data_IF_209879325231
#
_entry.id   IF_209879325231
#
_cell.length_a   1.000
_cell.length_b   1.000
_cell.length_c   1.000
_cell.angle_alpha   90.00
_cell.angle_beta   90.00
_cell.angle_gamma   90.00
#
_symmetry.space_group_name_H-M   'P 1'
#
loop_
_entity.id
_entity.type
_entity.pdbx_description
1 polymer ?
#
# COMPACT_ATOMS: atom_id res chain seq x y z
N UNK A 1 24.37 13.48 -25.87
CA UNK A 1 25.19 13.11 -25.61
C UNK A 1 25.72 12.28 -27.45
N UNK A 2 26.36 12.89 -28.00
CA UNK A 2 27.12 11.78 -29.06
C UNK A 2 28.49 11.07 -28.16
N UNK A 3 28.06 9.75 -28.65
CA UNK A 3 28.91 9.07 -28.32
C UNK A 3 30.10 8.71 -28.91
N UNK A 4 30.00 8.18 -30.73
CA UNK A 4 31.11 8.28 -31.66
C UNK A 4 30.75 9.13 -32.65
N UNK A 5 31.46 9.27 -33.68
CA UNK A 5 31.80 9.66 -35.19
C UNK A 5 32.43 8.21 -35.81
N UNK A 6 31.67 8.04 -37.23
CA UNK A 6 32.05 7.26 -37.81
C UNK A 6 32.55 7.45 -39.06
N UNK A 7 33.43 6.98 -39.78
CA UNK A 7 33.84 7.40 -41.37
C UNK A 7 33.38 5.89 -41.69
N UNK A 8 33.17 6.47 -43.51
CA UNK A 8 32.56 6.01 -44.55
C UNK A 8 33.20 4.65 -44.53
N UNK A 9 32.02 3.76 -44.90
CA UNK A 9 32.30 1.86 -44.91
C UNK A 9 32.56 1.68 -43.20
N UNK A 10 32.42 2.22 -42.01
CA UNK A 10 32.82 1.70 -40.58
C UNK A 10 31.46 1.35 -40.29
N UNK A 11 31.99 -0.34 -39.74
CA UNK A 11 30.72 -0.98 -38.73
C UNK A 11 30.90 -0.73 -37.25
N UNK A 12 30.17 -0.56 -36.41
CA UNK A 12 30.55 -0.74 -34.95
C UNK A 12 29.16 -1.42 -34.38
N UNK A 13 29.33 -2.25 -32.98
CA UNK A 13 28.45 -2.92 -32.52
C UNK A 13 28.96 -2.79 -31.18
N UNK A 14 28.30 -2.52 -30.27
CA UNK A 14 28.43 -2.45 -28.69
C UNK A 14 27.45 -3.06 -27.89
N UNK A 15 27.77 -3.65 -26.67
CA UNK A 15 26.99 -4.52 -26.12
C UNK A 15 27.22 -3.54 -24.69
N UNK A 16 26.42 -3.23 -23.65
CA UNK A 16 26.45 -2.00 -22.27
C UNK A 16 26.37 -2.98 -21.38
N UNK A 17 26.56 -3.02 -20.58
CA UNK A 17 25.86 -3.88 -19.03
C UNK A 17 25.45 -2.10 -18.31
N UNK A 18 24.20 -2.08 -17.40
CA UNK A 18 24.12 -1.07 -17.09
C UNK A 18 23.25 -1.61 -15.54
N UNK A 19 24.15 -1.55 -14.13
CA UNK A 19 23.62 -1.74 -13.25
C UNK A 19 22.99 -0.64 -11.80
N UNK A 20 22.61 -0.66 -10.77
CA UNK A 20 22.25 0.20 -10.08
C UNK A 20 22.82 -0.14 -9.30
N UNK A 21 23.87 1.41 -8.30
CA UNK A 21 24.81 1.06 -7.19
C UNK A 21 24.56 2.10 -6.62
N UNK A 22 25.91 2.50 -6.09
CA UNK A 22 25.64 3.50 -4.69
C UNK A 22 27.55 3.88 -5.19
N UNK A 23 27.34 5.64 -4.88
CA UNK A 23 28.63 6.10 -4.78
C UNK A 23 29.65 6.24 -6.72
N UNK A 24 31.00 5.53 -5.84
CA UNK A 24 31.84 5.35 -7.01
C UNK A 24 32.43 4.09 -6.82
N UNK A 25 32.55 3.24 -7.78
CA UNK A 25 33.31 1.97 -8.32
C UNK A 25 34.40 2.06 -9.52
N UNK A 26 35.40 1.20 -8.90
CA UNK A 26 36.19 1.64 -10.01
C UNK A 26 36.41 0.34 -11.08
N UNK A 27 36.91 0.46 -12.28
CA UNK A 27 36.80 -0.36 -13.55
C UNK A 27 37.47 -1.90 -12.55
N UNK A 28 38.40 -1.92 -12.02
CA UNK A 28 38.75 -3.41 -11.56
C UNK A 28 37.50 -3.90 -10.87
N UNK A 29 36.88 -3.34 -9.62
CA UNK A 29 35.73 -3.94 -8.93
C UNK A 29 34.72 -3.98 -9.63
N UNK A 30 34.51 -3.71 -11.39
CA UNK A 30 33.48 -3.86 -12.19
C UNK A 30 33.76 -4.98 -12.80
N UNK A 31 35.32 -5.42 -13.29
CA UNK A 31 35.86 -6.77 -13.45
C UNK A 31 34.96 -7.91 -12.58
N UNK A 32 34.45 -8.92 -13.24
CA UNK A 32 34.22 -10.21 -12.72
C UNK A 32 35.44 -11.20 -12.83
N UNK A 33 35.05 -12.20 -12.20
CA UNK A 33 36.65 -13.23 -11.74
C UNK A 33 36.65 -13.80 -12.99
N UNK A 34 35.09 -14.35 -13.81
CA UNK A 34 35.11 -15.12 -15.17
C UNK A 34 34.35 -14.42 -15.81
N UNK A 35 35.16 -12.81 -16.13
CA UNK A 35 34.96 -12.15 -17.12
C UNK A 35 35.36 -12.79 -18.93
N UNK A 36 34.65 -12.32 -19.81
CA UNK A 36 34.92 -12.99 -21.00
C UNK A 36 36.03 -12.28 -21.88
N UNK A 37 36.83 -12.59 -22.85
CA UNK A 37 37.43 -11.97 -23.72
C UNK A 37 37.01 -10.61 -24.32
N UNK A 38 37.21 -9.76 -24.33
CA UNK A 38 37.02 -8.74 -25.12
C UNK A 38 35.72 -7.71 -23.80
N UNK A 39 35.85 -8.11 -22.61
CA UNK A 39 34.78 -7.49 -21.87
C UNK A 39 35.90 -6.38 -21.36
N UNK A 40 35.69 -5.15 -21.47
CA UNK A 40 36.28 -3.66 -21.24
C UNK A 40 35.36 -3.35 -19.89
N UNK A 41 36.03 -3.56 -18.62
CA UNK A 41 35.37 -2.67 -17.56
C UNK A 41 35.74 -1.54 -17.66
N UNK A 42 34.65 -0.40 -17.05
CA UNK A 42 34.51 1.09 -17.32
C UNK A 42 34.40 1.49 -15.46
N UNK A 43 34.95 2.51 -15.48
CA UNK A 43 34.85 3.24 -13.83
C UNK A 43 32.83 3.74 -14.11
N UNK A 44 32.30 2.89 -12.72
CA UNK A 44 31.06 3.55 -12.80
C UNK A 44 31.18 4.74 -11.07
N UNK A 45 29.90 5.97 -11.89
CA UNK A 45 29.40 6.78 -11.23
C UNK A 45 27.92 7.05 -10.85
N UNK A 46 27.99 6.30 -9.65
CA UNK A 46 26.13 5.78 -9.11
C UNK A 46 25.67 7.00 -8.62
N UNK A 47 26.17 8.51 -8.79
CA UNK A 47 25.84 9.72 -8.29
C UNK A 47 25.10 10.32 -9.13
N UNK A 48 23.79 10.43 -8.94
CA UNK A 48 22.98 10.95 -9.65
C UNK A 48 22.81 12.58 -9.25
N UNK A 49 23.12 13.37 -8.18
CA UNK A 49 23.40 14.46 -7.66
C UNK A 49 24.92 15.11 -8.41
N UNK A 50 25.03 16.35 -8.75
CA UNK A 50 26.39 16.84 -9.26
C UNK A 50 26.57 17.89 -8.66
N UNK A 51 25.81 18.94 -7.96
CA UNK A 51 26.21 19.99 -7.01
C UNK A 51 24.76 20.11 -6.24
N UNK A 52 25.00 20.00 -5.34
CA UNK A 52 24.33 21.44 -4.13
C UNK A 52 25.14 22.63 -3.37
N UNK A 53 24.43 23.48 -3.88
CA UNK A 53 24.58 24.63 -2.66
C UNK A 53 23.42 25.00 -1.43
N UNK A 54 24.06 25.43 -0.79
CA UNK A 54 23.07 25.95 0.46
C UNK A 54 23.35 27.69 0.83
N UNK A 55 22.72 28.40 1.47
CA UNK A 55 22.48 29.61 2.42
C UNK A 55 21.45 29.62 3.21
N UNK A 56 21.80 29.95 4.30
CA UNK A 56 20.65 30.42 5.67
C UNK A 56 20.80 32.24 5.49
N UNK A 57 19.69 32.32 5.55
CA UNK A 57 19.33 33.81 5.34
C UNK A 57 18.02 34.16 6.90
N UNK A 58 18.49 35.24 7.58
CA UNK A 58 16.99 35.38 8.56
C UNK A 58 16.23 36.12 7.90
N UNK A 59 14.97 35.50 8.09
CA UNK A 59 13.58 35.80 7.92
C UNK A 59 12.64 36.03 9.13
N UNK A 60 12.15 36.69 8.94
CA UNK A 60 10.56 37.68 9.40
C UNK A 60 9.59 36.69 9.15
N UNK A 61 9.13 35.94 10.06
CA UNK A 61 7.64 35.24 9.89
C UNK A 61 6.77 35.89 10.98
N UNK A 62 5.63 37.01 10.66
CA UNK A 62 4.71 37.91 11.53
C UNK A 62 5.56 38.74 12.28
N UNK A 63 5.11 38.81 13.33
CA UNK A 63 5.99 39.67 14.37
C UNK A 63 7.38 39.32 15.15
N UNK A 64 7.46 38.06 14.59
CA UNK A 64 8.94 37.29 15.37
C UNK A 64 10.13 37.30 13.95
N UNK A 65 11.32 37.94 14.62
CA UNK A 65 12.42 37.93 13.80
C UNK A 65 13.27 37.08 13.98
N UNK A 66 13.17 35.67 14.36
CA UNK A 66 13.93 35.05 15.43
C UNK A 66 14.50 33.75 14.23
N UNK A 67 13.38 33.81 12.92
CA UNK A 67 13.60 32.57 11.95
C UNK A 67 14.76 32.58 10.89
N UNK A 68 15.42 31.46 11.08
CA UNK A 68 15.97 30.51 9.64
C UNK A 68 15.65 30.52 8.19
N UNK A 69 15.82 30.91 7.35
CA UNK A 69 15.07 30.54 6.00
C UNK A 69 16.09 29.59 5.49
N UNK A 70 16.31 28.55 4.77
CA UNK A 70 17.22 28.00 4.50
C UNK A 70 16.87 27.85 2.49
N UNK A 71 17.98 28.25 1.98
CA UNK A 71 17.86 27.95 0.57
C UNK A 71 18.75 27.23 0.61
N UNK A 72 18.09 26.45 -1.01
CA UNK A 72 18.86 25.06 -1.29
C UNK A 72 18.66 25.45 -3.22
N UNK A 73 19.93 24.40 -3.76
CA UNK A 73 19.78 24.98 -5.24
C UNK A 73 20.58 23.47 -5.27
N UNK A 74 19.71 22.61 -5.92
CA UNK A 74 20.39 21.15 -6.51
C UNK A 74 20.71 21.05 -7.33
N UNK A 75 21.11 20.48 -7.95
CA UNK A 75 21.62 19.98 -10.04
C UNK A 75 21.49 19.11 -9.53
N UNK A 76 20.77 17.90 -10.32
CA UNK A 76 20.76 16.37 -10.77
C UNK A 76 21.01 16.21 -12.29
N UNK A 77 21.68 15.29 -12.71
CA UNK A 77 22.06 14.91 -13.66
C UNK A 77 20.57 14.28 -14.75
N UNK A 78 18.94 14.49 -14.00
CA UNK A 78 18.18 13.71 -14.84
C UNK A 78 17.64 12.32 -14.00
N UNK A 79 18.67 11.39 -13.82
CA UNK A 79 18.25 10.28 -13.31
C UNK A 79 17.22 10.17 -11.59
N UNK A 80 17.18 11.26 -11.19
CA UNK A 80 16.22 11.61 -9.88
C UNK A 80 15.64 13.28 -9.70
N UNK A 81 14.61 13.47 -9.94
CA UNK A 81 14.19 14.75 -9.44
C UNK A 81 15.30 15.82 -8.21
N UNK A 82 15.04 16.77 -8.49
CA UNK A 82 16.02 17.64 -7.21
C UNK A 82 15.07 17.49 -5.45
N UNK A 83 13.98 17.14 -5.93
CA UNK A 83 13.08 17.11 -4.90
C UNK A 83 13.33 15.94 -4.38
N UNK A 84 13.12 14.37 -4.73
CA UNK A 84 13.35 13.16 -4.20
C UNK A 84 14.59 13.07 -3.56
N UNK A 85 15.90 13.60 -4.45
CA UNK A 85 16.78 13.84 -4.21
C UNK A 85 17.27 14.28 -2.53
N UNK A 86 16.58 15.57 -2.01
CA UNK A 86 16.33 15.04 -0.96
C UNK A 86 15.65 14.88 -0.06
N UNK A 87 14.26 14.15 -0.38
CA UNK A 87 13.61 13.61 0.33
C UNK A 87 14.31 12.02 0.79
N UNK A 88 15.18 11.74 -0.26
CA UNK A 88 15.90 10.49 0.04
C UNK A 88 17.26 10.57 0.79
N UNK A 89 17.65 12.09 1.28
CA UNK A 89 18.87 12.04 1.85
C UNK A 89 18.14 12.50 3.43
N UNK A 90 16.97 13.11 3.53
CA UNK A 90 16.28 12.91 4.36
C UNK A 90 16.16 11.59 5.48
N UNK A 91 15.15 10.52 4.15
CA UNK A 91 15.20 9.66 5.24
C UNK A 91 16.17 8.75 5.54
N UNK A 92 18.11 9.18 4.60
CA UNK A 92 18.83 8.25 5.05
C UNK A 92 19.24 8.76 6.60
N UNK A 93 19.28 10.34 6.49
CA UNK A 93 19.69 11.14 7.79
C UNK A 93 18.39 10.59 8.93
N UNK A 94 17.76 10.32 8.81
CA UNK A 94 17.08 9.86 9.85
C UNK A 94 16.78 8.46 10.24
N UNK A 95 17.20 7.51 9.25
CA UNK A 95 17.60 5.92 9.37
C UNK A 95 18.98 5.57 10.31
N UNK A 96 19.82 6.72 10.04
CA UNK A 96 21.17 6.65 10.82
C UNK A 96 20.80 7.17 12.09
N UNK A 97 20.20 8.36 12.40
CA UNK A 97 20.13 8.84 13.39
C UNK A 97 19.33 8.29 14.52
N UNK A 98 18.23 6.96 13.58
CA UNK A 98 17.39 5.94 14.89
C UNK A 98 18.28 5.17 15.75
N UNK A 99 19.67 4.96 15.63
CA UNK A 99 20.18 4.21 16.19
C UNK A 99 20.73 4.73 17.39
N UNK A 100 21.04 5.62 17.52
CA UNK A 100 20.79 6.79 18.92
C UNK A 100 19.54 7.18 19.66
N UNK A 101 18.51 7.12 18.86
CA UNK A 101 17.10 7.06 19.85
C UNK A 101 16.95 6.14 20.57
N UNK A 102 17.95 6.15 21.81
CA UNK A 102 17.70 4.79 22.81
C UNK A 102 16.60 4.71 23.28
N UNK A 103 15.20 5.66 23.31
CA UNK A 103 13.89 5.56 23.68
C UNK A 103 12.98 5.13 22.49
N UNK A 104 12.12 4.19 22.73
CA UNK A 104 11.10 4.18 21.69
C UNK A 104 10.34 5.21 21.97
N UNK A 105 10.44 5.76 20.97
CA UNK A 105 9.10 7.31 20.58
C UNK A 105 7.79 6.08 20.47
N UNK A 106 6.64 6.49 21.03
CA UNK A 106 5.57 6.25 20.84
C UNK A 106 5.45 6.27 19.45
N UNK A 107 5.33 5.56 18.30
CA UNK A 107 5.35 6.01 17.11
C UNK A 107 3.48 5.96 16.57
N UNK A 108 4.06 7.42 16.35
CA UNK A 108 2.62 7.99 16.06
C UNK A 108 2.11 6.98 14.67
N UNK A 109 0.41 6.11 15.18
CA UNK A 109 0.01 5.14 14.44
C UNK A 109 -0.13 5.60 13.43
N UNK A 110 0.52 5.24 12.29
CA UNK A 110 0.21 5.81 11.19
C UNK A 110 -1.32 5.68 10.42
N UNK A 111 -2.26 6.85 10.66
CA UNK A 111 -3.33 6.68 9.89
C UNK A 111 -3.45 5.98 9.26
N UNK A 112 -3.20 4.78 8.77
CA UNK A 112 -3.73 4.06 7.21
C UNK A 112 -4.92 4.84 7.03
N UNK A 113 -4.84 4.95 5.65
CA UNK A 113 -5.96 6.18 4.59
C UNK A 113 -7.07 5.42 5.87
N UNK A 114 -8.03 6.22 6.08
CA UNK A 114 -9.15 6.20 6.42
C UNK A 114 -9.71 5.19 5.70
N UNK A 115 -9.74 4.06 5.48
CA UNK A 115 -10.67 3.21 4.59
C UNK A 115 -11.84 4.28 4.78
N UNK A 116 -12.84 4.50 3.82
CA UNK A 116 -14.00 5.40 3.48
C UNK A 116 -15.07 4.80 4.70
N UNK A 117 -15.35 5.11 5.84
CA UNK A 117 -16.10 4.63 6.89
C UNK A 117 -17.53 4.66 6.22
N UNK A 118 -17.49 3.38 5.18
CA UNK A 118 -18.77 2.60 5.30
C UNK A 118 -19.71 2.62 6.01
N UNK A 119 -20.74 3.35 6.54
CA UNK A 119 -21.42 3.51 7.67
C UNK A 119 -21.98 1.91 8.13
N UNK A 120 -21.45 0.96 7.29
CA UNK A 120 -22.34 -0.27 7.32
C UNK A 120 -20.87 -1.64 7.47
N UNK A 121 -20.62 -2.06 8.07
CA UNK A 121 -19.44 -3.03 8.35
C UNK A 121 -19.29 -3.83 7.07
N UNK A 122 -18.23 -4.06 6.62
CA UNK A 122 -17.71 -4.66 4.71
C UNK A 122 -18.27 -5.98 4.95
N UNK A 123 -18.49 -7.03 6.11
CA UNK A 123 -18.61 -8.17 6.49
C UNK A 123 -20.36 -8.44 5.99
N UNK A 124 -21.25 -7.33 5.64
CA UNK A 124 -22.73 -6.96 5.21
C UNK A 124 -22.82 -7.27 3.91
N UNK A 125 -21.88 -7.22 3.06
CA UNK A 125 -21.70 -7.40 1.76
C UNK A 125 -21.82 -9.03 1.27
N UNK A 126 -21.11 -9.20 1.96
CA UNK A 126 -20.70 -11.23 2.01
C UNK A 126 -22.03 -11.94 1.89
N UNK A 127 -22.06 -12.69 1.05
CA UNK A 127 -23.53 -14.01 0.96
C UNK A 127 -23.51 -14.78 1.56
N UNK A 128 -24.22 -15.21 2.38
CA UNK A 128 -24.88 -15.94 3.53
C UNK A 128 -24.13 -17.54 2.63
N UNK A 129 -23.56 -17.72 2.23
CA UNK A 129 -23.02 -19.22 0.84
C UNK A 129 -21.73 -19.27 1.23
N UNK A 130 -20.80 -18.13 1.43
CA UNK A 130 -19.49 -17.66 2.20
C UNK A 130 -19.43 -18.17 3.41
N UNK A 131 -20.69 -18.21 4.13
CA UNK A 131 -21.02 -18.57 5.56
C UNK A 131 -20.39 -19.99 5.58
N UNK A 132 -19.09 -20.85 6.33
CA UNK A 132 -19.06 -22.27 6.59
C UNK A 132 -20.21 -22.57 7.17
N UNK A 133 -21.84 -22.82 6.88
CA UNK A 133 -23.14 -22.89 7.88
C UNK A 133 -23.17 -24.65 7.12
N UNK A 134 -24.14 -24.96 8.14
CA UNK A 134 -24.53 -26.57 8.03
C UNK A 134 -25.03 -26.14 6.82
N UNK A 135 -25.06 -27.31 5.63
CA UNK A 135 -26.29 -27.82 4.45
C UNK A 135 -27.38 -27.03 4.38
N UNK A 136 -28.44 -27.92 5.97
CA UNK A 136 -29.64 -27.31 6.60
C UNK A 136 -30.04 -25.70 7.00
N UNK A 137 -28.74 -25.05 7.27
CA UNK A 137 -28.62 -23.87 7.65
C UNK A 137 -28.55 -23.21 6.43
N UNK A 138 -28.38 -23.32 5.70
CA UNK A 138 -27.77 -22.56 4.12
C UNK A 138 -28.88 -22.86 3.60
N UNK A 139 -29.58 -23.94 3.13
CA UNK A 139 -30.73 -24.44 2.65
C UNK A 139 -31.70 -23.25 3.46
N UNK A 140 -32.48 -23.71 4.68
CA UNK A 140 -33.24 -22.41 5.33
C UNK A 140 -33.01 -21.24 4.84
N UNK A 141 -32.11 -20.95 5.03
CA UNK A 141 -31.95 -19.20 4.64
C UNK A 141 -32.15 -18.99 2.81
N UNK A 142 -32.02 -19.56 2.43
CA UNK A 142 -31.92 -19.94 1.05
C UNK A 142 -33.48 -19.54 0.66
N UNK A 143 -34.09 -20.37 1.46
CA UNK A 143 -35.38 -20.73 1.27
C UNK A 143 -36.49 -19.39 1.69
N UNK A 144 -35.97 -18.58 2.65
CA UNK A 144 -36.57 -17.36 3.34
C UNK A 144 -35.91 -15.68 2.52
N UNK A 145 -35.45 -16.24 1.40
CA UNK A 145 -34.73 -15.46 0.55
C UNK A 145 -33.97 -14.16 1.34
N UNK A 146 -32.83 -14.70 2.17
CA UNK A 146 -31.82 -14.48 2.97
C UNK A 146 -30.38 -14.69 2.24
N UNK A 147 -29.78 -13.36 1.21
CA UNK A 147 -29.13 -13.70 0.50
C UNK A 147 -27.45 -13.02 1.15
N UNK A 148 -27.76 -12.31 1.74
CA UNK A 148 -26.43 -11.65 1.95
C UNK A 148 -26.23 -11.28 3.87
N UNK A 149 -25.34 -10.87 3.86
CA UNK A 149 -25.56 -11.05 5.80
C UNK A 149 -26.06 -10.19 6.45
N UNK A 150 -26.37 -8.85 5.54
CA UNK A 150 -26.96 -7.47 5.78
C UNK A 150 -28.65 -8.07 6.04
N UNK A 151 -29.14 -9.10 5.32
CA UNK A 151 -30.72 -9.35 5.35
C UNK A 151 -30.53 -10.67 6.61
N UNK A 152 -29.34 -11.04 6.84
CA UNK A 152 -29.75 -11.81 8.31
C UNK A 152 -29.62 -11.06 9.70
N UNK A 153 -28.61 -10.29 9.72
CA UNK A 153 -28.83 -9.15 11.16
C UNK A 153 -29.36 -8.85 11.58
N UNK A 154 -31.09 -8.56 10.36
CA UNK A 154 -31.90 -7.72 10.53
C UNK A 154 -32.99 -8.86 11.42
N UNK A 155 -32.82 -9.86 10.86
CA UNK A 155 -34.19 -10.83 11.35
C UNK A 155 -33.57 -11.33 12.98
N UNK A 156 -34.83 -11.53 13.93
CA UNK A 156 -34.57 -11.46 15.57
C UNK A 156 -34.44 -13.06 15.63
N UNK A 157 -34.49 -13.27 16.61
CA UNK A 157 -33.99 -14.78 17.03
C UNK A 157 -35.24 -15.63 16.83
N UNK A 158 -36.20 -14.66 17.33
CA UNK A 158 -37.55 -15.36 17.33
C UNK A 158 -38.68 -15.67 16.01
N UNK A 159 -38.03 -14.68 14.81
CA UNK A 159 -38.45 -14.88 13.27
C UNK A 159 -37.50 -16.27 12.96
N UNK A 160 -36.41 -16.14 13.13
CA UNK A 160 -35.53 -16.86 12.81
C UNK A 160 -35.74 -18.45 13.39
N UNK A 161 -36.65 -18.77 14.58
CA UNK A 161 -36.87 -20.08 15.09
C UNK A 161 -38.61 -20.07 14.62
N UNK A 162 -39.28 -19.32 13.56
CA UNK A 162 -40.31 -19.62 13.09
C UNK A 162 -40.31 -20.62 12.04
N UNK A 163 -39.30 -19.89 11.36
CA UNK A 163 -38.44 -20.29 10.03
C UNK A 163 -39.02 -22.47 9.98
N UNK A 164 -39.77 -22.64 8.78
CA UNK A 164 -39.56 -24.28 8.90
C UNK A 164 -38.45 -24.52 8.61
N UNK A 165 -38.20 -25.56 9.27
CA UNK A 165 -37.03 -26.59 9.00
C UNK A 165 -35.90 -25.99 9.64
N UNK A 166 -35.85 -24.96 10.50
CA UNK A 166 -35.02 -23.52 11.01
C UNK A 166 -35.14 -24.59 12.79
N UNK A 167 -33.77 -24.98 12.89
CA UNK A 167 -33.72 -25.68 14.48
C UNK A 167 -32.69 -24.40 15.33
N UNK A 168 -32.61 -25.29 16.81
CA UNK A 168 -31.68 -24.36 17.74
C UNK A 168 -30.44 -24.80 17.67
N UNK A 169 -30.05 -26.25 16.74
CA UNK A 169 -28.79 -26.10 16.90
C UNK A 169 -28.17 -25.72 15.19
N UNK A 170 -28.95 -25.11 14.35
CA UNK A 170 -28.79 -23.69 13.41
C UNK A 170 -28.41 -22.64 14.12
N UNK A 171 -29.78 -21.99 14.77
CA UNK A 171 -29.57 -20.88 15.19
C UNK A 171 -27.85 -20.85 16.49
N UNK A 172 -27.64 -21.41 17.09
CA UNK A 172 -26.69 -21.49 17.80
C UNK A 172 -25.23 -21.40 16.84
N UNK A 173 -25.52 -22.13 15.38
CA UNK A 173 -24.16 -22.38 14.25
C UNK A 173 -23.87 -20.51 13.63
N UNK A 174 -25.26 -19.59 13.57
CA UNK A 174 -25.42 -18.63 13.11
C UNK A 174 -24.61 -17.85 14.16
N UNK A 175 -25.09 -17.70 15.25
CA UNK A 175 -24.96 -16.89 16.04
C UNK A 175 -23.28 -16.91 16.78
N UNK A 176 -22.81 -18.40 16.70
CA UNK A 176 -21.08 -18.72 16.74
C UNK A 176 -20.22 -18.03 15.32
N UNK A 177 -20.64 -17.87 13.96
CA UNK A 177 -19.97 -16.93 13.10
C UNK A 177 -20.06 -15.67 13.16
N UNK A 178 -21.35 -15.34 13.48
CA UNK A 178 -21.79 -13.89 13.63
C UNK A 178 -20.81 -13.26 14.66
N UNK A 179 -21.20 -14.20 15.61
CA UNK A 179 -20.25 -13.58 16.88
C UNK A 179 -18.00 -13.27 16.34
N UNK A 180 -18.16 -14.18 15.50
CA UNK A 180 -16.56 -14.40 14.82
C UNK A 180 -16.72 -12.90 14.19
N UNK A 181 -17.28 -12.49 13.43
CA UNK A 181 -17.41 -11.01 12.49
C UNK A 181 -17.82 -9.77 13.73
N UNK A 182 -18.02 -9.99 14.75
CA UNK A 182 -18.98 -8.77 15.72
C UNK A 182 -20.21 -8.59 15.47
N UNK A 183 -20.59 -9.49 14.90
CA UNK A 183 -22.02 -9.10 14.33
C UNK A 183 -23.62 -9.97 15.60
N UNK A 184 -24.65 -9.74 15.28
CA UNK A 184 -25.53 -10.21 16.21
C UNK A 184 -26.79 -9.51 15.43
N UNK A 185 -27.97 -10.52 15.58
CA UNK A 185 -29.07 -10.67 15.32
C UNK A 185 -30.24 -10.01 16.00
N UNK A 186 -30.84 -8.88 15.15
CA UNK A 186 -31.77 -8.02 15.47
C UNK A 186 -30.73 -6.60 15.40
N UNK A 187 -29.70 -6.33 15.08
CA UNK A 187 -29.14 -5.38 14.44
C UNK A 187 -29.83 -4.50 13.42
N UNK A 188 -30.44 -3.24 13.56
CA UNK A 188 -31.06 -2.16 12.72
C UNK A 188 -29.97 -1.80 11.84
N UNK A 189 -30.21 -1.71 10.86
CA UNK A 189 -29.04 -1.02 9.67
C UNK A 189 -29.81 -0.44 8.91
N UNK A 190 -29.51 0.82 8.90
CA UNK A 190 -30.00 2.50 8.12
C UNK A 190 -29.95 2.14 6.81
N UNK A 191 -30.83 2.11 5.47
CA UNK A 191 -30.46 2.17 4.67
C UNK A 191 -29.75 0.93 3.41
N UNK A 192 -30.71 -0.22 4.26
CA UNK A 192 -30.31 -1.41 3.87
C UNK A 192 -32.20 -1.97 3.41
N UNK A 193 -31.83 -2.72 2.23
CA UNK A 193 -30.96 -2.94 1.13
C UNK A 193 -30.85 -1.96 0.07
N UNK A 194 -29.49 -1.49 -0.16
CA UNK A 194 -29.17 -0.89 -1.30
C UNK A 194 -29.78 -0.94 -2.27
N UNK A 195 -30.20 0.04 -3.66
CA UNK A 195 -30.48 -0.06 -4.69
C UNK A 195 -29.53 -0.36 -6.09
N UNK A 196 -27.91 -0.71 -5.61
CA UNK A 196 -27.19 -1.27 -5.76
C UNK A 196 -26.29 -2.31 -5.31
N UNK A 197 -26.84 -3.38 -4.62
CA UNK A 197 -26.61 -4.71 -3.80
C UNK A 197 -25.16 -5.36 -4.83
N UNK A 198 -25.79 -5.54 -6.16
CA UNK A 198 -25.15 -6.46 -6.76
C UNK A 198 -23.92 -5.86 -7.47
N UNK A 199 -23.61 -4.11 -7.41
CA UNK A 199 -22.53 -3.84 -8.18
C UNK A 199 -21.53 -3.45 -6.91
N UNK A 200 -21.74 -3.40 -5.63
CA UNK A 200 -21.06 -3.30 -4.29
C UNK A 200 -20.74 -4.36 -4.06
N UNK A 201 -21.29 -5.78 -4.42
CA UNK A 201 -20.55 -7.10 -4.36
C UNK A 201 -19.80 -7.62 -4.86
N UNK A 202 -19.88 -6.92 -6.37
CA UNK A 202 -18.51 -7.46 -7.19
C UNK A 202 -17.70 -6.20 -7.28
N UNK A 203 -17.86 -5.32 -6.61
CA UNK A 203 -16.41 -4.51 -6.40
C UNK A 203 -15.98 -5.19 -4.95
N UNK A 204 -16.43 -5.50 -4.33
CA UNK A 204 -15.67 -6.22 -3.01
C UNK A 204 -14.66 -7.23 -3.04
N UNK A 205 -15.94 -8.25 -4.56
CA UNK A 205 -14.96 -9.60 -4.34
C UNK A 205 -13.68 -8.89 -5.57
N UNK A 206 -13.94 -8.34 -6.87
CA UNK A 206 -12.74 -7.50 -7.09
C UNK A 206 -11.50 -6.69 -6.70
N UNK A 207 -11.58 -6.60 -5.33
CA UNK A 207 -10.83 -5.55 -4.28
C UNK A 207 -10.01 -6.81 -3.77
N UNK A 208 -10.48 -8.19 -3.59
CA UNK A 208 -9.53 -9.52 -2.68
C UNK A 208 -9.01 -10.07 -3.54
#
# INVERSE_FOLDING_TARGET
>A
HVLCTLDDGATVRMEFTVNNGKGYVPADQNRPEDAPIGLIAVDSLFSPVKRVAYRVEPTRQGQSLDYDKLIMEVETNGAISPVDAVAFAARILQDQLQIFITFEEPKKKVEGEAKPELPFNPALLKKVDELELSVRSANCLKNDNIVYIGDLIQKTEAEMLRTPNFGRKSLNEIKEVLAGMNLHLGMDVPNWPPENIEELAKKFDDQM
#
